data_IF_674371314514
#
_entry.id   IF_674371314514
#
_cell.length_a   1.000
_cell.length_b   1.000
_cell.length_c   1.000
_cell.angle_alpha   90.00
_cell.angle_beta   90.00
_cell.angle_gamma   90.00
#
_symmetry.space_group_name_H-M   'P 1'
#
loop_
_entity.id
_entity.type
_entity.pdbx_description
1 polymer ?
#
# COMPACT_ATOMS: atom_id res chain seq x y z
N UNK A 1 5.44 -9.23 16.02
CA UNK A 1 3.98 -10.44 15.44
C UNK A 1 2.97 -10.31 16.41
N UNK A 2 1.99 -9.90 16.01
CA UNK A 2 0.63 -9.77 17.03
C UNK A 2 -0.02 -11.02 17.14
N UNK A 3 -0.29 -11.54 18.17
CA UNK A 3 -1.77 -12.74 18.34
C UNK A 3 -2.78 -12.53 18.26
N UNK A 4 -3.41 -12.83 17.36
CA UNK A 4 -5.03 -13.13 18.00
C UNK A 4 -5.73 -13.97 16.97
N UNK A 5 -7.18 -13.81 17.51
CA UNK A 5 -7.86 -15.23 16.99
C UNK A 5 -9.02 -14.43 15.97
N UNK A 6 -9.32 -16.01 15.21
CA UNK A 6 -10.25 -15.55 13.82
C UNK A 6 -11.68 -16.08 14.35
N UNK A 7 -12.45 -15.83 14.21
CA UNK A 7 -14.17 -16.55 13.79
C UNK A 7 -14.66 -16.40 12.98
N UNK A 8 -14.79 -17.98 12.34
CA UNK A 8 -16.00 -17.82 11.17
C UNK A 8 -16.99 -19.02 11.37
N UNK A 9 -18.25 -18.51 11.35
CA UNK A 9 -18.96 -19.02 11.98
C UNK A 9 -18.82 -20.07 12.98
N UNK A 10 -19.02 -21.10 13.20
CA UNK A 10 -18.99 -22.08 14.65
C UNK A 10 -17.26 -22.44 15.07
N UNK A 11 -16.46 -21.98 14.02
CA UNK A 11 -14.62 -22.05 13.57
C UNK A 11 -13.88 -20.81 14.72
N UNK A 12 -13.38 -20.79 15.77
CA UNK A 12 -12.37 -19.83 16.22
C UNK A 12 -10.83 -20.56 16.15
N UNK A 13 -9.81 -19.88 15.92
CA UNK A 13 -8.85 -20.74 15.64
C UNK A 13 -7.44 -19.41 16.01
N UNK A 14 -6.54 -19.42 16.32
CA UNK A 14 -5.53 -18.49 17.15
C UNK A 14 -4.81 -18.63 15.76
N UNK A 15 -4.47 -17.04 15.73
CA UNK A 15 -3.70 -16.65 13.92
C UNK A 15 -2.56 -15.58 14.59
N UNK A 16 -1.85 -15.84 13.86
CA UNK A 16 -0.85 -14.59 14.09
C UNK A 16 -0.63 -13.62 12.57
N UNK A 17 -1.08 -12.28 12.99
CA UNK A 17 -0.92 -10.91 11.91
C UNK A 17 0.84 -10.86 11.55
N UNK A 18 0.87 -10.82 10.57
CA UNK A 18 2.33 -10.74 9.81
C UNK A 18 2.32 -9.17 9.37
N UNK A 19 0.95 -8.82 8.44
CA UNK A 19 1.10 -7.86 8.07
C UNK A 19 0.06 -7.26 8.38
N UNK A 20 -0.62 -5.72 9.12
CA UNK A 20 -1.41 -4.80 8.98
C UNK A 20 -1.33 -3.83 8.57
N UNK A 21 -2.90 -3.08 7.70
CA UNK A 21 -3.32 -2.09 6.86
C UNK A 21 -4.60 -1.70 7.43
N UNK A 22 -4.90 -0.71 7.14
CA UNK A 22 -6.49 0.22 7.20
C UNK A 22 -7.45 -0.96 6.79
N UNK A 23 -7.22 -1.70 5.76
CA UNK A 23 -8.40 -2.10 4.95
C UNK A 23 -8.28 -3.41 5.14
N UNK A 24 -6.93 -4.24 5.45
CA UNK A 24 -6.74 -5.91 5.49
C UNK A 24 -5.22 -6.24 6.24
N UNK A 25 -5.11 -7.36 6.42
CA UNK A 25 -4.19 -8.01 6.95
C UNK A 25 -3.57 -9.61 6.09
N UNK A 26 -2.26 -9.46 6.40
CA UNK A 26 -1.80 -11.14 6.02
C UNK A 26 -1.94 -11.89 7.79
N UNK A 27 -2.81 -12.89 7.71
CA UNK A 27 -2.93 -13.67 8.92
C UNK A 27 -2.11 -14.91 8.04
N UNK A 28 -1.59 -15.70 9.36
CA UNK A 28 -0.83 -16.86 9.80
C UNK A 28 -1.47 -17.89 10.49
N UNK A 29 -1.82 -19.10 10.49
CA UNK A 29 -3.15 -19.77 11.60
C UNK A 29 -3.22 -21.40 10.51
N UNK A 30 -2.79 -22.16 11.54
CA UNK A 30 -3.20 -23.91 11.16
C UNK A 30 -4.84 -23.93 10.83
N UNK A 31 -5.83 -23.28 11.31
CA UNK A 31 -7.02 -23.49 11.04
C UNK A 31 -7.31 -22.13 10.05
N UNK A 32 -7.51 -21.95 9.29
CA UNK A 32 -8.09 -20.98 8.07
C UNK A 32 -8.81 -20.79 7.66
N UNK A 33 -10.08 -20.27 7.47
CA UNK A 33 -11.16 -20.20 7.16
C UNK A 33 -11.20 -19.91 5.61
N UNK A 34 -11.82 -20.89 4.81
CA UNK A 34 -11.87 -20.82 3.12
C UNK A 34 -11.95 -19.59 2.43
N UNK A 35 -11.71 -19.16 1.24
CA UNK A 35 -11.47 -18.02 0.48
C UNK A 35 -12.46 -17.87 0.50
N UNK A 36 -13.50 -16.37 0.75
CA UNK A 36 -14.61 -15.88 0.07
C UNK A 36 -15.92 -15.96 1.91
N UNK A 37 -14.75 -16.50 2.56
CA UNK A 37 -15.37 -16.28 3.94
C UNK A 37 -15.45 -15.23 4.39
N UNK A 38 -16.63 -14.91 5.37
CA UNK A 38 -16.62 -13.60 6.34
C UNK A 38 -16.41 -14.50 7.52
N UNK A 39 -15.45 -13.27 8.44
CA UNK A 39 -14.51 -13.61 9.26
C UNK A 39 -14.73 -12.66 10.54
N UNK A 40 -14.39 -12.77 12.03
CA UNK A 40 -14.47 -11.44 12.77
C UNK A 40 -13.13 -12.06 13.54
N UNK A 41 -11.70 -11.23 13.00
CA UNK A 41 -10.47 -10.66 13.96
C UNK A 41 -10.58 -10.42 15.07
N UNK A 42 -10.03 -10.74 16.49
CA UNK A 42 -10.17 -10.35 17.46
C UNK A 42 -8.79 -10.43 17.93
N UNK A 43 -8.56 -9.43 18.88
CA UNK A 43 -6.97 -9.44 19.14
C UNK A 43 -8.15 -8.47 20.09
N UNK A 44 -7.68 -8.82 22.14
CA UNK A 44 -7.91 -8.17 23.20
C UNK A 44 -9.26 -7.61 22.93
N UNK A 45 -9.73 -6.26 23.06
CA UNK A 45 -10.76 -5.76 22.91
C UNK A 45 -11.24 -4.76 22.07
N UNK A 46 -10.45 -5.41 20.61
CA UNK A 46 -10.72 -4.78 19.32
C UNK A 46 -11.02 -5.99 18.46
N UNK A 47 -11.98 -5.58 17.90
CA UNK A 47 -12.54 -6.76 16.75
C UNK A 47 -12.83 -6.02 15.36
N UNK A 48 -13.27 -6.88 13.99
CA UNK A 48 -13.02 -6.45 12.99
C UNK A 48 -13.31 -7.49 12.24
N UNK A 49 -14.63 -7.28 11.15
CA UNK A 49 -15.18 -8.27 10.38
C UNK A 49 -13.95 -8.20 8.99
N UNK A 50 -14.56 -9.33 8.33
CA UNK A 50 -13.60 -9.00 6.71
C UNK A 50 -14.50 -10.39 5.83
N UNK A 51 -13.39 -10.24 4.64
CA UNK A 51 -13.82 -11.50 3.98
C UNK A 51 -12.35 -12.39 3.61
N UNK A 52 -12.05 -13.14 3.18
CA UNK A 52 -10.96 -14.38 3.16
C UNK A 52 -10.84 -13.58 1.65
N UNK A 53 -9.66 -13.07 0.81
CA UNK A 53 -9.33 -12.77 -0.39
C UNK A 53 -8.59 -14.33 -1.15
N UNK A 54 -7.54 -14.75 -0.49
CA UNK A 54 -6.73 -15.71 -0.18
C UNK A 54 -6.31 -16.17 0.36
N UNK A 55 -5.53 -17.98 0.32
CA UNK A 55 -4.87 -18.59 1.08
C UNK A 55 -3.87 -19.49 -0.11
N UNK A 56 -2.57 -19.49 0.79
CA UNK A 56 -1.60 -19.95 0.28
C UNK A 56 -0.86 -20.36 1.30
N UNK A 57 -0.46 -21.75 1.22
CA UNK A 57 1.14 -21.94 2.29
C UNK A 57 0.69 -21.63 3.48
N UNK A 58 -0.57 -22.10 4.56
CA UNK A 58 -0.65 -21.68 5.80
C UNK A 58 -1.19 -20.31 6.13
N UNK A 59 -1.46 -19.44 5.27
CA UNK A 59 -1.09 -18.16 5.26
C UNK A 59 -2.50 -17.78 4.28
N UNK A 60 -3.60 -16.34 5.35
CA UNK A 60 -4.31 -16.06 4.28
C UNK A 60 -4.54 -14.55 4.22
N UNK A 61 -4.91 -13.77 3.24
CA UNK A 61 -5.12 -12.54 3.03
C UNK A 61 -6.48 -12.10 3.35
N UNK A 62 -6.62 -11.26 4.01
CA UNK A 62 -8.17 -11.00 4.50
C UNK A 62 -8.65 -9.45 4.10
N UNK A 63 -9.28 -8.86 3.88
CA UNK A 63 -9.66 -7.98 3.35
C UNK A 63 -10.96 -7.56 4.78
N UNK A 64 -10.57 -5.96 5.23
CA UNK A 64 -11.71 -5.58 6.02
C UNK A 64 -12.97 -4.93 5.62
N UNK A 65 -14.13 -4.96 6.28
CA UNK A 65 -15.22 -4.45 5.60
C UNK A 65 -15.58 -3.05 5.81
N UNK A 66 -14.68 -2.09 6.90
CA UNK A 66 -14.19 -1.26 7.26
C UNK A 66 -13.08 -0.70 7.46
N UNK A 67 -12.60 0.22 7.66
CA UNK A 67 -11.64 1.38 8.24
C UNK A 67 -10.91 0.69 9.69
N UNK A 68 -9.57 0.06 9.39
CA UNK A 68 -9.45 0.33 10.83
C UNK A 68 -7.64 0.83 11.58
N UNK A 69 -7.87 1.50 12.72
CA UNK A 69 -6.66 2.34 13.17
C UNK A 69 -5.60 1.29 13.92
N UNK A 70 -4.54 1.13 12.69
CA UNK A 70 -3.28 0.33 12.77
C UNK A 70 -2.71 0.35 14.52
N UNK A 71 -2.42 1.46 15.10
CA UNK A 71 -1.74 1.81 16.32
C UNK A 71 -2.85 1.19 17.53
N UNK A 72 -4.12 1.22 17.27
CA UNK A 72 -5.23 0.55 17.93
C UNK A 72 -4.90 -1.09 18.19
N UNK A 73 -4.73 -1.71 17.17
CA UNK A 73 -4.46 -3.05 16.78
C UNK A 73 -3.01 -3.54 17.41
N UNK A 74 -2.29 -2.46 17.29
CA UNK A 74 -0.93 -2.63 18.23
C UNK A 74 -1.00 -2.84 19.70
N UNK A 75 -1.88 -1.77 20.30
CA UNK A 75 -1.62 -1.34 21.24
C UNK A 75 -2.78 -2.00 21.90
N UNK A 76 -3.62 -3.25 21.50
CA UNK A 76 -4.77 -3.69 21.82
C UNK A 76 -5.80 -3.52 22.61
N UNK A 77 -5.83 -2.08 22.66
CA UNK A 77 -6.97 -1.34 23.39
C UNK A 77 -7.84 -0.37 22.26
N UNK A 78 -9.01 -0.44 21.99
CA UNK A 78 -9.30 0.52 21.54
C UNK A 78 -9.09 1.72 21.95
N UNK A 79 -8.38 3.06 21.37
CA UNK A 79 -8.22 4.02 22.24
C UNK A 79 -9.39 4.64 22.38
N UNK A 80 -10.21 4.82 23.65
CA UNK A 80 -10.93 5.41 23.96
C UNK A 80 -11.25 7.34 24.65
N UNK A 81 -10.65 7.49 23.36
CA UNK A 81 -10.06 8.96 23.36
C UNK A 81 -10.06 10.10 22.11
N UNK A 82 -11.04 9.54 21.04
CA UNK A 82 -11.47 10.54 20.39
C UNK A 82 -12.34 10.98 21.35
N UNK A 83 -11.72 12.47 22.39
CA UNK A 83 -12.56 12.50 23.39
C UNK A 83 -11.40 13.84 23.85
N UNK A 84 -10.67 13.79 23.99
CA UNK A 84 -10.19 15.02 24.54
C UNK A 84 -9.15 15.89 23.50
N UNK A 85 -8.12 14.90 22.52
CA UNK A 85 -7.50 15.81 21.16
C UNK A 85 -8.74 16.15 20.41
N UNK A 86 -9.54 15.71 19.67
CA UNK A 86 -10.71 16.24 19.21
C UNK A 86 -11.52 17.46 20.20
N UNK A 87 -11.77 17.27 21.48
CA UNK A 87 -12.41 18.50 21.99
C UNK A 87 -11.21 19.70 22.23
N UNK A 88 -10.33 19.85 22.24
CA UNK A 88 -8.66 20.71 22.31
C UNK A 88 -8.87 21.54 20.50
N UNK A 89 -9.03 20.81 19.47
CA UNK A 89 -9.61 20.77 18.22
C UNK A 89 -10.42 21.56 18.37
N UNK A 90 -11.78 21.14 18.34
CA UNK A 90 -13.18 21.55 17.99
C UNK A 90 -13.71 23.06 19.18
N UNK A 91 -12.64 22.96 20.17
CA UNK A 91 -12.61 24.12 21.03
C UNK A 91 -11.93 25.46 20.50
N UNK A 92 -10.89 24.99 19.89
CA UNK A 92 -9.83 26.27 18.78
C UNK A 92 -10.33 26.41 17.93
N UNK A 93 -10.96 25.39 17.03
CA UNK A 93 -11.75 25.97 16.18
C UNK A 93 -13.50 26.55 16.30
N UNK A 94 -13.82 26.73 17.23
CA UNK A 94 -15.20 27.40 17.83
C UNK A 94 -14.83 28.54 18.47
N UNK A 95 -13.93 28.75 18.75
CA UNK A 95 -12.97 30.20 19.24
C UNK A 95 -12.70 31.04 18.07
N UNK A 96 -11.72 30.17 17.40
CA UNK A 96 -11.69 31.06 15.51
C UNK A 96 -13.02 31.74 15.17
N UNK A 97 -14.00 30.76 14.80
CA UNK A 97 -15.16 30.87 14.17
C UNK A 97 -15.86 32.51 14.97
N UNK A 98 -15.70 32.55 16.52
CA UNK A 98 -16.39 33.06 17.32
C UNK A 98 -15.58 34.81 17.26
N UNK A 99 -14.55 34.56 16.94
CA UNK A 99 -13.82 35.76 16.36
C UNK A 99 -13.79 36.40 15.34
N UNK A 100 -14.71 35.55 13.94
CA UNK A 100 -15.27 36.31 13.16
C UNK A 100 -13.96 35.97 11.72
N UNK A 101 -12.70 35.37 12.16
CA UNK A 101 -12.09 34.81 11.01
C UNK A 101 -12.10 33.82 10.32
N UNK A 102 -12.99 34.06 9.03
CA UNK A 102 -13.21 32.96 8.25
C UNK A 102 -12.10 32.18 7.55
N UNK A 103 -12.03 31.03 8.36
CA UNK A 103 -11.33 30.25 8.46
C UNK A 103 -11.22 29.46 6.61
N UNK A 104 -10.82 29.99 5.65
CA UNK A 104 -10.28 29.16 4.39
C UNK A 104 -9.87 27.59 4.86
N UNK A 105 -10.45 26.51 4.75
CA UNK A 105 -9.32 25.72 4.78
C UNK A 105 -8.42 25.19 3.91
N UNK A 106 -7.55 25.45 4.19
CA UNK A 106 -6.09 24.63 3.18
C UNK A 106 -6.12 22.92 3.73
N UNK A 107 -7.09 22.85 2.96
CA UNK A 107 -6.26 21.16 3.37
C UNK A 107 -5.19 21.17 2.62
N UNK A 108 -3.86 21.43 3.36
CA UNK A 108 -2.68 20.67 3.10
C UNK A 108 -2.53 19.43 3.28
N UNK A 109 -2.75 18.52 2.25
CA UNK A 109 -2.42 17.08 1.76
C UNK A 109 -1.72 16.32 3.03
N UNK A 110 -1.54 15.16 3.62
CA UNK A 110 -0.69 14.87 4.41
C UNK A 110 0.85 14.65 3.86
N UNK A 111 1.32 16.10 4.31
CA UNK A 111 2.85 15.78 4.06
C UNK A 111 3.65 14.23 4.37
N UNK A 112 4.37 14.14 3.76
CA UNK A 112 5.03 12.83 3.87
C UNK A 112 5.85 13.18 5.11
N UNK A 113 6.11 11.99 6.31
CA UNK A 113 6.98 12.32 7.49
C UNK A 113 8.23 12.23 7.31
N UNK A 114 9.14 13.15 7.54
CA UNK A 114 10.42 12.92 6.97
C UNK A 114 11.22 11.46 6.87
N UNK A 115 10.95 10.35 7.77
CA UNK A 115 11.62 9.54 7.49
C UNK A 115 11.24 8.72 6.20
N UNK A 116 9.62 8.87 5.85
CA UNK A 116 9.89 8.30 4.82
C UNK A 116 9.66 8.77 3.33
N UNK A 117 9.95 9.94 3.34
CA UNK A 117 10.59 10.89 2.24
C UNK A 117 12.09 10.57 1.89
N UNK A 118 12.93 10.03 3.16
CA UNK A 118 13.92 9.69 3.12
C UNK A 118 14.46 8.35 2.87
N UNK A 119 13.35 7.35 2.97
CA UNK A 119 13.03 6.36 2.22
C UNK A 119 12.31 5.78 1.10
N UNK A 120 11.45 6.72 0.62
CA UNK A 120 11.34 6.76 -1.21
C UNK A 120 12.22 7.95 -1.79
N UNK A 121 13.00 8.26 -1.16
CA UNK A 121 14.01 8.83 -1.76
C UNK A 121 14.96 7.96 -2.31
N UNK A 122 15.71 6.92 -1.39
CA UNK A 122 16.45 6.06 -1.60
C UNK A 122 16.01 5.04 -2.39
N UNK A 123 14.39 4.37 -2.12
CA UNK A 123 14.01 3.19 -3.06
C UNK A 123 14.11 3.80 -4.32
N UNK A 124 13.62 5.46 -4.89
CA UNK A 124 14.21 5.69 -6.05
C UNK A 124 15.72 5.84 -6.83
N UNK A 125 16.56 5.91 -5.71
CA UNK A 125 18.25 5.83 -6.11
C UNK A 125 17.93 4.26 -6.36
N UNK A 126 17.89 3.01 -6.04
CA UNK A 126 17.85 1.81 -5.52
C UNK A 126 16.97 1.38 -7.50
N UNK A 127 16.18 1.79 -7.74
CA UNK A 127 15.08 1.46 -9.10
C UNK A 127 16.27 2.54 -9.72
N UNK A 128 16.41 3.74 -9.96
CA UNK A 128 17.28 4.50 -10.91
C UNK A 128 19.23 3.29 -11.25
N UNK A 129 19.27 2.41 -9.89
CA UNK A 129 20.53 1.90 -10.36
C UNK A 129 19.75 0.69 -11.32
N UNK A 130 18.99 -0.13 -10.34
CA UNK A 130 18.49 -1.22 -11.61
C UNK A 130 18.03 -0.81 -13.07
N UNK A 131 17.86 0.41 -12.81
CA UNK A 131 17.67 0.44 -14.61
C UNK A 131 19.13 0.87 -14.83
N UNK A 132 20.04 1.64 -14.93
CA UNK A 132 21.08 1.63 -15.21
C UNK A 132 21.79 0.13 -15.33
N UNK A 133 21.68 -1.14 -14.99
CA UNK A 133 22.59 -2.06 -14.84
C UNK A 133 21.59 -2.55 -16.08
N UNK A 134 20.14 -2.62 -16.06
CA UNK A 134 19.55 -3.19 -17.29
C UNK A 134 19.73 -2.60 -18.90
N UNK A 135 19.68 -1.42 -18.58
CA UNK A 135 20.31 -0.34 -19.91
C UNK A 135 21.55 -1.26 -20.54
N UNK A 136 22.72 -1.18 -19.62
CA UNK A 136 23.99 -1.84 -19.40
C UNK A 136 23.91 -2.77 -20.10
N UNK A 137 23.01 -3.81 -19.28
CA UNK A 137 23.00 -5.35 -20.46
C UNK A 137 22.13 -5.38 -21.35
N UNK A 138 20.93 -4.75 -21.46
CA UNK A 138 20.52 -4.32 -23.16
C UNK A 138 21.65 -4.29 -23.97
N UNK A 139 22.32 -2.70 -23.84
CA UNK A 139 23.73 -2.29 -24.48
C UNK A 139 24.47 -3.48 -25.07
N UNK A 140 25.11 -4.14 -23.90
CA UNK A 140 26.10 -5.17 -24.29
C UNK A 140 25.58 -6.56 -25.19
N UNK A 141 24.18 -7.04 -24.82
CA UNK A 141 23.53 -8.03 -25.07
C UNK A 141 23.02 -7.78 -26.87
N UNK A 142 23.22 -6.51 -27.21
CA UNK A 142 22.69 -5.64 -28.43
C UNK A 142 23.90 -5.58 -29.38
N UNK A 143 25.54 -5.29 -28.77
CA UNK A 143 26.30 -5.38 -29.52
C UNK A 143 26.64 -6.71 -30.38
N UNK A 144 26.12 -7.99 -29.71
CA UNK A 144 26.15 -9.14 -30.07
C UNK A 144 25.06 -9.03 -31.34
N UNK A 145 25.57 -9.61 -32.34
CA UNK A 145 25.09 -9.68 -33.97
C UNK A 145 24.09 -11.09 -33.50
N UNK A 146 24.31 -12.18 -33.02
CA UNK A 146 23.93 -13.36 -33.27
C UNK A 146 22.60 -13.12 -32.03
N UNK A 147 22.98 -12.53 -31.05
CA UNK A 147 21.95 -12.37 -29.90
C UNK A 147 20.67 -11.32 -30.68
N UNK A 148 20.83 -9.82 -31.54
CA UNK A 148 20.03 -9.71 -31.83
C UNK A 148 19.05 -9.96 -32.91
N UNK A 149 19.94 -10.81 -33.91
CA UNK A 149 18.88 -11.35 -35.11
C UNK A 149 18.15 -12.26 -34.48
N UNK A 150 17.91 -12.96 -33.48
CA UNK A 150 17.18 -14.10 -32.81
C UNK A 150 16.33 -13.70 -31.67
N UNK A 151 17.27 -12.37 -30.49
CA UNK A 151 16.22 -12.02 -29.96
C UNK A 151 15.92 -10.60 -29.63
N UNK A 152 15.88 -10.06 -30.81
CA UNK A 152 15.35 -8.42 -30.95
C UNK A 152 13.75 -8.52 -29.89
N UNK A 153 13.29 -8.67 -30.20
CA UNK A 153 12.31 -8.73 -29.87
C UNK A 153 12.08 -8.78 -28.01
N UNK A 154 13.02 -9.59 -27.47
CA UNK A 154 12.63 -10.19 -26.36
C UNK A 154 13.47 -9.28 -25.91
N UNK A 155 14.59 -8.28 -26.38
CA UNK A 155 15.74 -7.28 -26.27
C UNK A 155 14.77 -5.74 -25.66
N UNK A 156 14.14 -6.03 -26.39
CA UNK A 156 13.04 -4.81 -26.45
C UNK A 156 12.41 -4.60 -24.75
N UNK A 157 12.40 -6.06 -24.05
CA UNK A 157 11.25 -6.03 -22.54
C UNK A 157 12.95 -5.10 -21.60
N UNK A 158 14.44 -5.07 -22.08
CA UNK A 158 15.12 -4.34 -21.13
C UNK A 158 14.28 -3.03 -20.98
N UNK A 159 14.34 -2.51 -22.30
CA UNK A 159 14.18 -1.11 -22.46
C UNK A 159 12.64 -0.69 -21.85
N UNK A 160 11.74 -1.74 -22.27
CA UNK A 160 10.40 -1.59 -21.38
C UNK A 160 10.31 -1.77 -20.07
N UNK A 161 11.12 -2.70 -19.54
CA UNK A 161 11.79 -1.85 -18.25
C UNK A 161 12.39 -0.91 -17.95
N UNK A 162 13.24 -1.04 -18.00
CA UNK A 162 14.26 0.83 -17.72
C UNK A 162 13.03 1.81 -17.89
N UNK A 163 12.08 1.84 -19.18
CA UNK A 163 10.81 2.71 -18.59
C UNK A 163 10.02 2.68 -17.35
N UNK A 164 9.70 1.36 -16.92
CA UNK A 164 8.34 0.89 -16.20
C UNK A 164 9.21 1.35 -14.84
N UNK A 165 10.73 1.23 -14.83
CA UNK A 165 11.43 1.29 -13.11
C UNK A 165 11.54 3.17 -13.35
N UNK A 166 12.14 3.43 -14.27
CA UNK A 166 12.02 5.09 -14.55
C UNK A 166 10.74 5.76 -13.89
N UNK A 167 9.49 5.26 -14.48
CA UNK A 167 8.33 6.11 -14.00
C UNK A 167 7.98 5.75 -12.84
N UNK A 168 8.25 4.47 -11.77
CA UNK A 168 7.58 3.85 -10.86
C UNK A 168 8.91 5.11 -9.78
N UNK A 169 9.90 5.49 -10.18
CA UNK A 169 11.64 6.43 -9.19
C UNK A 169 10.81 7.72 -9.09
N UNK A 170 9.97 8.41 -10.43
CA UNK A 170 9.30 9.24 -10.26
C UNK A 170 8.61 9.56 -9.44
N UNK A 171 7.42 8.58 -9.73
CA UNK A 171 6.48 8.78 -8.81
C UNK A 171 6.79 8.80 -7.10
N UNK A 172 7.82 8.49 -6.42
CA UNK A 172 8.20 8.08 -5.15
C UNK A 172 8.32 9.13 -4.91
N UNK A 173 8.97 9.90 -5.62
CA UNK A 173 9.46 11.15 -5.70
C UNK A 173 8.86 12.56 -5.85
N UNK A 174 7.98 12.15 -6.02
CA UNK A 174 6.60 13.49 -6.88
C UNK A 174 5.92 13.51 -5.43
N UNK A 175 5.69 15.40 -5.25
CA UNK A 175 5.26 15.72 -4.64
C UNK A 175 3.95 15.49 -4.36
N UNK A 176 3.31 15.31 -5.68
CA UNK A 176 1.97 14.43 -5.58
C UNK A 176 2.14 13.47 -6.96
N UNK A 177 2.37 12.30 -5.95
CA UNK A 177 1.91 10.93 -6.67
C UNK A 177 1.03 10.19 -7.64
N UNK A 178 -0.47 11.22 -7.32
CA UNK A 178 -1.36 10.44 -8.40
C UNK A 178 -1.52 11.57 -9.40
N UNK A 179 -1.51 12.81 -9.58
CA UNK A 179 -0.58 13.81 -10.35
C UNK A 179 0.54 12.80 -11.65
N UNK A 180 1.19 12.37 -10.66
CA UNK A 180 2.37 11.51 -11.59
C UNK A 180 2.11 10.72 -12.34
N UNK A 181 1.06 9.41 -11.21
CA UNK A 181 0.43 8.82 -12.09
C UNK A 181 -0.30 8.87 -13.21
N UNK A 182 -0.82 9.94 -13.19
CA UNK A 182 -2.09 10.59 -14.72
C UNK A 182 -1.39 10.97 -15.44
N UNK A 183 0.10 11.02 -16.01
CA UNK A 183 0.80 12.12 -16.39
C UNK A 183 1.62 10.84 -17.17
N UNK A 184 2.00 9.59 -16.67
CA UNK A 184 2.50 8.10 -17.51
C UNK A 184 1.42 8.33 -18.83
N UNK A 185 2.28 8.39 -19.18
CA UNK A 185 1.96 8.19 -20.89
C UNK A 185 1.71 6.60 -21.68
N UNK A 186 2.35 5.68 -20.65
CA UNK A 186 2.14 4.25 -20.71
C UNK A 186 1.17 4.08 -19.97
N UNK A 187 -0.14 3.65 -20.93
CA UNK A 187 -1.23 3.34 -20.65
C UNK A 187 -1.28 1.88 -20.08
N UNK A 188 -0.74 1.28 -19.96
CA UNK A 188 -1.08 -0.14 -19.28
C UNK A 188 -0.50 -0.01 -17.92
N UNK A 189 0.80 0.64 -17.66
CA UNK A 189 1.29 0.92 -16.37
C UNK A 189 0.67 1.70 -15.34
N UNK A 190 -0.25 2.88 -16.13
CA UNK A 190 -0.80 3.51 -15.48
C UNK A 190 -2.38 2.98 -15.13
N UNK A 191 -2.46 1.90 -15.70
CA UNK A 191 -4.12 0.87 -15.55
C UNK A 191 -3.68 0.25 -14.09
N UNK A 192 -2.31 0.13 -14.72
CA UNK A 192 -2.15 -1.10 -13.14
C UNK A 192 -1.91 -0.09 -11.94
N UNK A 193 -1.29 0.41 -12.09
CA UNK A 193 -1.00 1.68 -10.78
C UNK A 193 -2.38 1.87 -10.08
N UNK A 194 -3.49 2.44 -11.25
CA UNK A 194 -4.65 2.95 -10.64
C UNK A 194 -5.62 2.13 -10.96
N UNK A 195 -5.20 0.36 -10.67
CA UNK A 195 -6.26 -0.68 -10.69
C UNK A 195 -6.84 -1.07 -11.17
N UNK A 196 -7.31 -0.25 -12.37
CA UNK A 196 -8.24 0.00 -13.65
C UNK A 196 -8.38 -1.63 -14.35
N UNK A 197 -9.57 -2.13 -13.70
CA UNK A 197 -9.81 -3.57 -14.65
C UNK A 197 -9.55 -3.39 -16.27
N UNK A 198 -8.38 -4.30 -16.33
CA UNK A 198 -7.84 -4.63 -17.47
C UNK A 198 -8.56 -5.15 -18.56
N UNK A 199 -9.75 -4.54 -19.52
CA UNK A 199 -10.19 -4.77 -20.63
C UNK A 199 -9.73 -6.12 -21.21
N UNK A 200 -10.21 -7.24 -21.38
CA UNK A 200 -9.87 -7.92 -22.13
C UNK A 200 -10.37 -8.10 -23.20
#
# INVERSE_FOLDING_TARGET
MLSASIEAGPLTAPVRIRNLSETGAALEGAALPHVGASFTLRRLDISIGGTVMWIAGGRCGVQFDGRTCVPDWISGTRSSLSGTRDQTHVDTIQAAIRTGSGFVPTSAAPQPTPLQADLDSRLSQELAFVRRLLEQLGEELSDEPAVLARHMRALQSFDLAGQILGHIANILVADDRATAVNAIGMEDLRGRLLRKPVAQ
#
